data_IF_008097639874
#
_entry.id   IF_008097639874
#
_cell.length_a   1.000
_cell.length_b   1.000
_cell.length_c   1.000
_cell.angle_alpha   90.00
_cell.angle_beta   90.00
_cell.angle_gamma   90.00
#
_symmetry.space_group_name_H-M   'P 1'
#
loop_
_entity.id
_entity.type
_entity.pdbx_description
1 polymer ?
#
# COMPACT_ATOMS: atom_id res chain seq x y z
N UNK A 1 -0.33 5.52 -16.05
CA UNK A 1 -1.67 5.78 -16.78
C UNK A 1 -2.81 5.08 -15.51
N UNK A 2 -3.87 5.77 -15.13
CA UNK A 2 -4.35 4.70 -13.68
C UNK A 2 -5.69 4.87 -14.42
N UNK A 3 -6.36 3.16 -14.12
CA UNK A 3 -7.41 2.88 -14.78
C UNK A 3 -8.93 3.67 -14.19
N UNK A 4 -9.28 4.97 -14.35
CA UNK A 4 -10.10 5.99 -13.44
C UNK A 4 -11.65 5.25 -13.41
N UNK A 5 -12.18 4.75 -14.73
CA UNK A 5 -13.36 4.38 -14.96
C UNK A 5 -13.26 3.19 -14.00
N UNK A 6 -12.60 2.23 -14.37
CA UNK A 6 -12.99 0.92 -13.10
C UNK A 6 -12.74 1.16 -11.97
N UNK A 7 -11.94 1.95 -11.44
CA UNK A 7 -12.19 2.16 -10.30
C UNK A 7 -13.31 2.76 -9.68
N UNK A 8 -13.83 3.87 -10.32
CA UNK A 8 -15.14 4.14 -9.89
C UNK A 8 -16.27 3.45 -10.13
N UNK A 9 -16.19 2.56 -11.25
CA UNK A 9 -17.43 1.64 -10.67
C UNK A 9 -17.25 0.71 -9.71
N UNK A 10 -16.09 -0.10 -9.41
CA UNK A 10 -15.64 -0.65 -8.34
C UNK A 10 -16.74 0.12 -7.27
N UNK A 11 -16.18 1.31 -6.23
CA UNK A 11 -16.28 2.46 -5.54
C UNK A 11 -17.95 2.52 -5.24
N UNK A 12 -18.62 3.19 -6.87
CA UNK A 12 -19.54 3.45 -7.28
C UNK A 12 -20.94 2.66 -6.16
N UNK A 13 -20.78 1.77 -5.81
CA UNK A 13 -22.06 0.93 -5.59
C UNK A 13 -21.80 1.08 -4.01
N UNK A 14 -21.10 1.80 -3.41
CA UNK A 14 -21.10 1.88 -1.47
C UNK A 14 -21.11 3.51 -1.81
N UNK A 15 -20.83 3.81 -2.57
CA UNK A 15 -20.47 5.38 -2.39
C UNK A 15 -21.86 6.35 -2.08
N UNK A 16 -22.09 6.94 -1.26
CA UNK A 16 -23.08 7.81 -0.50
C UNK A 16 -23.76 8.38 -1.85
N UNK A 17 -24.83 8.33 -2.60
CA UNK A 17 -26.07 8.71 -3.18
C UNK A 17 -26.82 9.85 -2.04
N UNK A 18 -26.63 11.02 -1.82
CA UNK A 18 -27.68 11.56 -1.14
C UNK A 18 -29.01 11.99 -1.56
N UNK A 19 -30.04 11.66 -0.95
CA UNK A 19 -31.12 12.00 -1.33
C UNK A 19 -31.50 13.09 -0.24
N UNK A 20 -30.74 13.03 0.76
CA UNK A 20 -31.47 14.12 1.81
C UNK A 20 -29.74 14.57 2.02
N UNK A 21 -29.72 16.58 2.40
CA UNK A 21 -28.16 17.22 3.23
C UNK A 21 -27.85 17.48 2.29
N UNK A 22 -26.46 17.61 2.00
CA UNK A 22 -25.44 18.26 1.50
C UNK A 22 -25.20 16.96 0.46
N UNK A 23 -24.75 17.37 -0.79
CA UNK A 23 -24.49 16.74 -1.85
C UNK A 23 -23.04 15.78 -1.84
N UNK A 24 -23.10 14.91 -1.95
CA UNK A 24 -21.60 14.31 -1.69
C UNK A 24 -20.83 14.68 -2.72
N UNK A 25 -19.88 14.75 -2.07
CA UNK A 25 -18.81 15.37 -3.60
C UNK A 25 -18.05 14.01 -4.67
N UNK A 26 -18.19 15.04 -5.77
CA UNK A 26 -17.58 13.91 -6.98
C UNK A 26 -17.02 12.58 -6.75
N UNK A 27 -17.11 11.65 -6.99
CA UNK A 27 -16.59 10.21 -6.54
C UNK A 27 -15.18 10.67 -7.25
N UNK A 28 -14.70 10.91 -9.01
CA UNK A 28 -14.37 10.96 -9.52
C UNK A 28 -13.08 11.77 -8.80
N UNK A 29 -13.73 12.75 -7.94
CA UNK A 29 -12.71 13.99 -7.40
C UNK A 29 -12.02 13.48 -5.99
N UNK A 30 -12.82 12.26 -5.18
CA UNK A 30 -12.41 11.75 -3.98
C UNK A 30 -11.57 10.79 -4.29
N UNK A 31 -11.46 9.95 -5.68
CA UNK A 31 -10.88 8.72 -5.81
C UNK A 31 -9.07 9.71 -6.50
N UNK A 32 -9.75 10.89 -6.54
CA UNK A 32 -8.26 11.47 -7.38
C UNK A 32 -7.76 12.12 -6.00
N UNK A 33 -8.46 12.85 -5.07
CA UNK A 33 -8.03 13.05 -4.08
C UNK A 33 -7.26 12.15 -3.30
N UNK A 34 -7.55 10.54 -2.88
CA UNK A 34 -7.10 9.68 -2.15
C UNK A 34 -6.04 9.20 -2.89
N UNK A 35 -5.64 9.29 -4.36
CA UNK A 35 -4.47 9.09 -4.82
C UNK A 35 -3.23 10.34 -4.90
N UNK A 36 -3.53 11.25 -4.59
CA UNK A 36 -2.57 12.06 -4.12
C UNK A 36 -2.29 11.90 -2.83
N UNK A 37 -3.02 11.98 -2.34
CA UNK A 37 -2.35 11.29 -0.70
C UNK A 37 -1.72 10.32 -0.68
N UNK A 38 -2.10 9.54 -1.33
CA UNK A 38 -1.23 7.92 -1.29
C UNK A 38 0.00 8.65 -1.90
N UNK A 39 -0.02 9.00 -3.12
CA UNK A 39 1.43 9.75 -3.95
C UNK A 39 2.34 10.71 -3.03
N UNK A 40 1.87 11.40 -2.47
CA UNK A 40 2.54 12.28 -1.65
C UNK A 40 2.78 12.32 -0.11
N UNK A 41 2.50 11.46 0.52
CA UNK A 41 2.41 10.72 1.40
C UNK A 41 1.74 11.94 2.56
N UNK A 42 0.09 12.56 1.82
CA UNK A 42 -0.05 13.59 2.51
C UNK A 42 -1.35 13.31 3.79
N UNK A 43 -1.40 12.95 5.08
CA UNK A 43 -2.43 13.56 5.83
C UNK A 43 -3.57 14.05 5.59
N UNK A 44 -4.87 13.94 5.98
CA UNK A 44 -5.74 13.93 5.56
C UNK A 44 -6.09 15.84 6.02
N UNK A 45 -5.84 16.00 7.07
CA UNK A 45 -5.03 17.83 7.29
C UNK A 45 -4.53 18.54 6.07
N UNK A 46 -3.24 17.61 5.56
CA UNK A 46 -2.36 18.44 5.00
C UNK A 46 -2.82 18.12 3.41
N UNK A 47 -3.72 16.95 2.98
CA UNK A 47 -4.45 16.98 1.86
C UNK A 47 -5.50 18.19 1.54
N UNK A 48 -5.89 18.51 2.88
CA UNK A 48 -7.26 19.90 2.74
C UNK A 48 -5.94 20.77 2.15
N UNK A 49 -5.22 21.34 3.44
CA UNK A 49 -4.36 22.28 2.67
C UNK A 49 -4.01 22.71 1.40
N UNK A 50 -3.37 21.36 0.72
CA UNK A 50 -2.33 21.26 -0.32
C UNK A 50 -3.62 21.39 -1.59
N UNK A 51 -5.20 21.15 -1.31
CA UNK A 51 -6.02 21.54 -2.38
C UNK A 51 -6.35 23.25 -2.06
N UNK A 52 -6.52 23.74 -1.46
CA UNK A 52 -6.66 25.05 -1.08
C UNK A 52 -5.14 25.73 -1.85
N UNK A 53 -3.64 25.07 -1.50
CA UNK A 53 -3.08 25.94 -1.51
C UNK A 53 -2.13 25.75 -3.02
N UNK A 54 -2.27 24.92 -3.23
CA UNK A 54 -1.61 24.02 -4.23
C UNK A 54 -2.23 24.20 -5.95
N UNK A 55 -3.12 24.75 -6.89
CA UNK A 55 -3.94 25.42 -7.66
C UNK A 55 -3.80 23.55 -8.74
N UNK A 56 -2.39 23.36 -8.86
CA UNK A 56 -2.29 22.08 -10.22
C UNK A 56 -2.85 20.71 -9.27
N UNK A 57 -3.21 20.26 -8.01
CA UNK A 57 -3.83 19.31 -7.30
C UNK A 57 -5.04 19.75 -7.21
N UNK A 58 -5.62 21.06 -6.51
CA UNK A 58 -6.78 21.36 -6.77
C UNK A 58 -7.77 20.72 -8.34
N UNK A 59 -6.51 21.67 -9.76
CA UNK A 59 -7.09 21.26 -10.59
C UNK A 59 -7.37 19.84 -11.01
N UNK A 60 -6.39 18.84 -10.24
CA UNK A 60 -5.85 17.19 -10.93
C UNK A 60 -6.75 16.81 -10.31
N UNK A 61 -8.39 17.10 -8.61
CA UNK A 61 -9.13 16.79 -8.17
C UNK A 61 -10.16 17.62 -8.86
N UNK A 62 -10.45 18.34 -9.77
CA UNK A 62 -11.38 18.59 -10.26
C UNK A 62 -12.24 19.80 -9.57
N UNK A 63 -12.03 20.19 -8.68
CA UNK A 63 -12.17 21.39 -8.03
C UNK A 63 -11.68 22.90 -8.12
N UNK A 64 -12.85 23.53 -8.02
CA UNK A 64 -12.19 24.98 -7.66
C UNK A 64 -12.80 25.98 -7.03
N UNK A 65 -11.97 27.05 -6.56
CA UNK A 65 -12.22 27.69 -5.50
C UNK A 65 -13.50 28.66 -5.72
N UNK A 66 -13.95 29.30 -6.95
CA UNK A 66 -14.86 29.63 -7.11
C UNK A 66 -16.59 28.90 -7.49
N UNK A 67 -16.13 27.78 -7.83
CA UNK A 67 -17.19 26.69 -7.85
C UNK A 67 -18.06 25.76 -7.16
N UNK A 68 -17.56 25.87 -5.53
CA UNK A 68 -17.92 24.75 -5.14
C UNK A 68 -17.01 24.68 -4.03
N UNK A 69 -17.43 24.13 -2.88
CA UNK A 69 -16.40 23.67 -1.47
C UNK A 69 -15.39 22.80 -2.06
N UNK A 70 -14.30 22.91 -1.52
CA UNK A 70 -13.33 21.50 -1.20
C UNK A 70 -13.46 21.29 -0.28
N UNK A 71 -13.08 19.61 -0.13
CA UNK A 71 -13.49 18.24 0.62
C UNK A 71 -12.90 18.62 2.15
N UNK A 72 -13.08 19.19 3.55
CA UNK A 72 -12.61 19.11 4.69
C UNK A 72 -12.04 17.40 5.13
N UNK A 73 -10.79 17.83 5.89
CA UNK A 73 -10.30 16.70 6.91
C UNK A 73 -11.35 15.45 7.29
N UNK A 74 -12.03 15.93 7.42
CA UNK A 74 -13.29 14.95 7.67
C UNK A 74 -13.95 14.27 6.68
N UNK A 75 -14.01 14.77 5.84
CA UNK A 75 -14.51 14.31 4.49
C UNK A 75 -13.48 13.19 3.84
N UNK A 76 -12.16 13.95 3.49
CA UNK A 76 -11.58 12.95 3.40
C UNK A 76 -11.11 11.92 4.12
N UNK A 77 -10.90 11.85 5.47
CA UNK A 77 -10.83 10.66 6.55
C UNK A 77 -12.14 9.98 6.55
N UNK A 78 -13.51 10.24 6.16
CA UNK A 78 -14.91 9.70 5.65
C UNK A 78 -14.83 8.69 4.93
N UNK A 79 -14.10 9.32 3.57
CA UNK A 79 -13.89 8.64 2.12
C UNK A 79 -12.68 7.69 2.46
N UNK A 80 -11.68 7.04 3.25
CA UNK A 80 -10.93 6.01 3.37
C UNK A 80 -11.35 5.46 4.18
N UNK A 81 -12.16 5.55 5.47
CA UNK A 81 -13.19 4.92 6.28
C UNK A 81 -13.92 3.98 4.68
N UNK A 82 -14.69 4.79 4.36
CA UNK A 82 -15.51 3.57 3.56
C UNK A 82 -14.67 2.64 2.51
N UNK A 83 -13.76 3.14 1.93
CA UNK A 83 -13.18 2.20 1.20
C UNK A 83 -12.46 1.08 2.25
N UNK A 84 -12.02 1.32 3.67
CA UNK A 84 -11.44 0.38 4.23
C UNK A 84 -12.43 -0.38 4.87
N UNK A 85 -13.62 -0.10 5.05
CA UNK A 85 -14.66 -0.92 5.47
C UNK A 85 -15.66 -1.99 4.76
N UNK A 86 -15.34 -1.74 3.43
CA UNK A 86 -15.89 -2.39 2.32
C UNK A 86 -14.51 -3.27 1.72
N UNK A 87 -13.83 -2.91 2.00
CA UNK A 87 -12.15 -3.90 1.94
C UNK A 87 -11.87 -3.95 0.45
N UNK A 88 -11.64 -2.39 -0.04
CA UNK A 88 -11.92 -1.76 -1.53
C UNK A 88 -10.50 -1.52 -1.73
N UNK A 89 -9.58 -1.12 -0.34
CA UNK A 89 -8.15 -0.79 -0.83
C UNK A 89 -7.51 -1.94 -1.85
N UNK A 90 -7.46 -3.40 -1.09
CA UNK A 90 -7.69 -4.74 -2.02
C UNK A 90 -7.96 -4.65 -2.97
N UNK A 91 -9.16 -4.69 -3.36
CA UNK A 91 -10.00 -4.55 -4.74
C UNK A 91 -9.22 -3.54 -5.87
N UNK A 92 -8.63 -2.16 -5.53
CA UNK A 92 -8.30 -1.86 -5.82
C UNK A 92 -6.69 -1.80 -6.55
N UNK A 93 -5.97 -2.25 -4.95
CA UNK A 93 -4.59 -3.11 -5.61
C UNK A 93 -4.86 -4.20 -6.96
N UNK A 94 -5.78 -5.07 -6.57
CA UNK A 94 -5.90 -5.96 -7.87
C UNK A 94 -6.15 -5.45 -8.71
N UNK A 95 -7.17 -4.38 -8.76
CA UNK A 95 -7.09 -3.86 -10.35
C UNK A 95 -6.45 -2.96 -10.91
N UNK A 96 -5.52 -2.48 -10.22
CA UNK A 96 -4.12 -1.43 -10.77
C UNK A 96 -3.53 -2.63 -11.01
N UNK A 97 -3.21 -4.17 -9.91
CA UNK A 97 -1.85 -5.21 -11.02
C UNK A 97 -2.36 -5.43 -12.28
N UNK A 98 -3.95 -5.67 -12.46
CA UNK A 98 -4.41 -6.69 -13.76
C UNK A 98 -4.35 -5.16 -14.70
N UNK A 99 -4.85 -3.70 -14.96
CA UNK A 99 -4.40 -2.89 -15.27
C UNK A 99 -2.68 -2.75 -15.80
N UNK A 100 -1.87 -2.89 -15.45
CA UNK A 100 -0.26 -2.80 -15.47
C UNK A 100 0.31 -4.06 -16.05
N UNK A 101 -0.30 -5.41 -15.66
CA UNK A 101 -0.25 -6.68 -16.64
C UNK A 101 -0.71 -6.49 -17.91
N UNK A 102 -2.20 -5.85 -18.39
CA UNK A 102 -2.47 -5.77 -19.62
C UNK A 102 -2.09 -5.29 -20.52
N UNK A 103 -0.98 -4.26 -19.93
CA UNK A 103 -0.58 -2.99 -20.37
C UNK A 103 1.00 -3.51 -20.59
N UNK A 104 1.55 -4.65 -20.34
CA UNK A 104 2.68 -5.62 -20.62
C UNK A 104 3.65 -4.46 -19.91
N UNK A 105 3.55 -3.51 -18.61
CA UNK A 105 4.03 -3.06 -17.71
C UNK A 105 5.08 -4.20 -17.03
N UNK A 106 4.55 -4.94 -16.49
CA UNK A 106 5.20 -6.14 -15.67
C UNK A 106 5.63 -7.07 -16.42
N UNK A 107 6.84 -7.42 -16.06
CA UNK A 107 7.46 -8.82 -17.30
C UNK A 107 7.01 -10.06 -16.34
N UNK A 108 7.01 -10.37 -15.24
CA UNK A 108 6.66 -11.62 -14.66
C UNK A 108 8.20 -12.22 -15.05
N UNK A 109 8.93 -12.03 -15.13
CA UNK A 109 10.61 -12.41 -15.25
C UNK A 109 10.93 -12.77 -13.94
N UNK A 110 11.14 -12.31 -12.84
CA UNK A 110 11.74 -12.45 -11.10
C UNK A 110 10.83 -11.77 -10.42
N UNK A 111 10.74 -12.41 -9.08
CA UNK A 111 10.35 -11.75 -8.43
C UNK A 111 11.11 -11.53 -7.26
N UNK A 112 11.42 -10.04 -6.62
CA UNK A 112 12.08 -9.90 -5.49
C UNK A 112 11.05 -9.67 -4.19
N UNK A 113 11.27 -10.55 -3.04
CA UNK A 113 10.56 -10.75 -1.65
C UNK A 113 11.24 -10.33 -0.32
N UNK A 114 10.99 -8.87 -0.17
CA UNK A 114 11.12 -8.36 1.20
C UNK A 114 9.63 -7.91 2.00
N UNK A 115 10.23 -8.27 3.66
CA UNK A 115 9.34 -7.83 4.48
C UNK A 115 9.95 -6.48 5.33
N UNK A 116 9.06 -5.60 5.54
CA UNK A 116 9.14 -4.36 6.17
C UNK A 116 8.34 -4.14 7.46
N UNK A 117 8.86 -3.88 8.58
CA UNK A 117 8.64 -3.51 9.84
C UNK A 117 7.79 -2.72 9.83
N UNK A 118 6.22 -2.61 10.22
CA UNK A 118 5.00 -1.51 10.37
C UNK A 118 5.21 -1.28 12.11
N UNK A 119 5.51 0.19 12.32
CA UNK A 119 5.55 0.23 13.82
C UNK A 119 4.45 0.75 13.90
N UNK A 120 3.98 0.11 15.22
CA UNK A 120 2.66 0.96 16.18
C UNK A 120 2.76 1.46 17.13
N UNK A 121 1.86 2.58 17.84
CA UNK A 121 2.26 2.84 19.00
C UNK A 121 1.96 1.89 20.22
N UNK A 122 3.10 1.53 21.10
CA UNK A 122 2.95 0.72 22.15
C UNK A 122 2.80 0.87 23.21
N UNK A 123 2.06 2.03 23.53
CA UNK A 123 1.32 2.79 24.41
C UNK A 123 -0.31 1.84 24.72
N UNK A 124 -0.69 1.78 26.29
CA UNK A 124 -1.99 1.15 26.33
C UNK A 124 -3.14 2.51 26.61
N UNK A 125 -2.42 3.44 26.74
CA UNK A 125 -3.06 4.95 27.04
C UNK A 125 -3.88 5.41 25.91
N UNK A 126 -4.72 4.35 25.30
CA UNK A 126 -6.25 4.55 24.42
C UNK A 126 -7.44 4.27 25.18
N UNK A 127 -8.52 4.72 24.43
CA UNK A 127 -9.88 4.48 25.20
C UNK A 127 -9.84 2.81 25.39
N UNK A 128 -9.57 1.78 25.00
CA UNK A 128 -9.79 0.07 25.24
C UNK A 128 -8.88 0.26 26.76
N UNK A 129 -7.58 0.58 26.88
CA UNK A 129 -6.69 0.26 27.64
C UNK A 129 -6.21 -0.47 27.36
N UNK A 130 -5.93 -1.27 26.16
CA UNK A 130 -5.65 -2.60 25.70
C UNK A 130 -4.81 -2.12 24.36
N UNK A 131 -3.51 -2.62 23.84
CA UNK A 131 -2.73 -3.20 22.50
C UNK A 131 -3.63 -3.99 21.27
N UNK A 132 -3.29 -3.37 20.27
CA UNK A 132 -3.65 -4.43 19.29
C UNK A 132 -3.66 -5.50 19.19
N UNK A 133 -4.58 -6.71 19.61
CA UNK A 133 -4.61 -8.27 19.23
C UNK A 133 -3.92 -8.37 18.40
N UNK A 134 -3.49 -8.12 16.83
CA UNK A 134 -3.39 -8.39 15.76
C UNK A 134 -2.03 -8.22 15.94
N UNK A 135 -1.36 -7.19 16.75
CA UNK A 135 -0.03 -6.48 16.62
C UNK A 135 1.16 -6.90 17.84
N UNK A 136 2.13 -7.54 17.33
CA UNK A 136 3.01 -7.98 18.37
C UNK A 136 4.67 -7.41 18.56
N UNK A 137 5.12 -7.67 19.30
CA UNK A 137 6.73 -7.25 19.21
C UNK A 137 7.47 -8.63 18.63
N UNK A 138 8.47 -7.17 17.84
CA UNK A 138 9.62 -8.03 17.23
C UNK A 138 11.05 -7.79 17.83
N UNK A 139 11.90 -8.09 17.27
CA UNK A 139 13.25 -7.74 17.30
C UNK A 139 14.24 -7.45 16.44
N UNK A 140 14.76 -6.36 15.63
CA UNK A 140 15.29 -6.22 14.60
C UNK A 140 16.63 -5.31 15.20
N UNK A 141 18.08 -6.30 15.03
CA UNK A 141 19.11 -6.07 15.76
C UNK A 141 19.53 -6.28 16.96
N UNK A 142 19.17 -4.84 17.66
CA UNK A 142 19.24 -4.37 19.09
C UNK A 142 17.61 -3.96 19.30
N UNK A 143 17.25 -3.52 18.67
CA UNK A 143 15.89 -2.61 18.83
C UNK A 143 14.64 -3.69 19.28
N UNK A 144 13.96 -3.50 20.14
CA UNK A 144 12.46 -3.78 20.27
C UNK A 144 11.18 -2.68 19.21
N UNK A 145 10.44 -3.36 17.96
CA UNK A 145 9.65 -2.98 17.14
C UNK A 145 8.64 -3.28 17.34
N UNK A 146 7.49 -2.54 17.57
CA UNK A 146 5.42 -3.34 18.10
C UNK A 146 4.93 -2.92 17.31
N UNK A 147 4.40 -3.93 16.17
CA UNK A 147 3.28 -3.66 14.95
C UNK A 147 3.08 -4.85 13.81
N UNK A 148 3.22 -4.87 13.21
CA UNK A 148 3.18 -5.68 11.96
C UNK A 148 4.43 -5.90 11.21
N UNK A 149 3.70 -6.67 10.38
CA UNK A 149 4.84 -6.92 9.13
C UNK A 149 3.85 -6.58 7.71
N UNK A 150 4.56 -5.70 6.46
CA UNK A 150 3.70 -6.12 5.29
C UNK A 150 5.29 -6.49 4.87
N UNK A 151 4.64 -7.85 3.97
CA UNK A 151 5.59 -8.36 2.95
C UNK A 151 5.00 -8.11 1.32
N UNK A 152 6.48 -8.04 0.61
CA UNK A 152 5.68 -7.81 -0.84
C UNK A 152 6.72 -8.50 -1.44
N UNK A 153 5.78 -8.84 -2.55
CA UNK A 153 6.41 -9.04 -4.00
C UNK A 153 6.38 -8.15 -5.04
N UNK A 154 7.57 -8.57 -6.17
CA UNK A 154 7.93 -7.32 -6.64
C UNK A 154 8.59 -7.59 -7.86
N UNK A 155 8.33 -7.37 -9.27
CA UNK A 155 8.82 -7.67 -10.16
C UNK A 155 10.12 -6.63 -10.31
N UNK A 156 11.33 -8.18 -10.54
CA UNK A 156 12.53 -7.43 -10.13
C UNK A 156 12.84 -6.40 -11.62
N UNK A 157 12.47 -6.60 -12.18
CA UNK A 157 12.95 -5.57 -13.54
C UNK A 157 12.52 -3.98 -13.76
N UNK A 158 10.79 -3.93 -13.40
CA UNK A 158 10.30 -2.70 -13.12
C UNK A 158 10.09 -2.61 -11.54
N UNK A 159 9.91 -3.00 -10.84
CA UNK A 159 9.92 -2.56 -9.47
C UNK A 159 8.76 -2.43 -9.52
N UNK A 160 7.76 -2.83 -9.90
CA UNK A 160 6.22 -2.65 -9.20
C UNK A 160 5.81 -4.32 -8.41
N UNK A 161 5.41 -3.27 -7.32
CA UNK A 161 4.88 -4.45 -6.75
C UNK A 161 3.23 -5.15 -6.94
N UNK A 162 3.17 -6.21 -7.00
CA UNK A 162 2.10 -7.22 -7.58
C UNK A 162 1.60 -7.98 -6.38
N UNK A 163 2.76 -8.45 -5.22
CA UNK A 163 1.86 -9.07 -4.19
C UNK A 163 2.07 -8.17 -2.81
N UNK A 164 1.35 -8.52 -2.34
CA UNK A 164 1.28 -7.43 -0.64
C UNK A 164 0.65 -8.67 0.52
N UNK A 165 1.30 -8.86 1.26
CA UNK A 165 0.85 -9.71 2.83
C UNK A 165 1.14 -9.27 4.10
N UNK A 166 0.32 -9.24 4.62
CA UNK A 166 0.46 -8.69 6.17
C UNK A 166 0.91 -9.26 7.38
N UNK A 167 1.33 -9.55 8.38
CA UNK A 167 1.02 -10.41 9.28
C UNK A 167 1.97 -9.47 10.31
N UNK A 168 1.40 -10.76 11.84
CA UNK A 168 2.06 -9.96 13.27
C UNK A 168 3.46 -9.38 12.92
N UNK A 169 3.96 -8.75 13.57
CA UNK A 169 5.64 -8.37 13.42
C UNK A 169 6.38 -9.69 14.06
N UNK A 170 5.58 -10.85 14.62
CA UNK A 170 6.39 -12.08 15.76
C UNK A 170 6.29 -12.85 14.63
N UNK A 171 6.01 -12.72 13.41
CA UNK A 171 5.68 -13.60 12.24
C UNK A 171 7.06 -13.82 11.86
N UNK A 172 7.64 -15.09 11.60
CA UNK A 172 8.66 -15.74 10.75
C UNK A 172 8.76 -14.83 9.38
N UNK A 173 9.58 -14.04 8.51
CA UNK A 173 9.79 -13.61 7.45
C UNK A 173 9.40 -14.74 6.10
N UNK A 174 9.76 -16.36 6.60
CA UNK A 174 9.67 -17.60 5.40
C UNK A 174 8.25 -18.03 5.27
N UNK A 175 7.77 -17.34 6.28
CA UNK A 175 6.07 -17.97 6.50
C UNK A 175 4.89 -17.59 5.58
N UNK A 176 4.79 -16.44 4.72
CA UNK A 176 4.13 -15.83 3.85
C UNK A 176 5.14 -15.47 2.44
N UNK A 177 6.07 -16.19 2.57
CA UNK A 177 7.12 -16.09 1.60
C UNK A 177 6.73 -16.82 0.24
N UNK A 178 6.13 -18.04 0.20
CA UNK A 178 5.42 -19.16 -0.58
C UNK A 178 4.01 -18.42 -1.79
N UNK A 179 3.34 -17.00 -0.89
CA UNK A 179 2.03 -16.39 -1.57
C UNK A 179 2.62 -15.45 -2.18
N UNK A 180 3.89 -14.83 -1.81
CA UNK A 180 4.57 -13.37 -2.53
C UNK A 180 4.64 -13.48 -4.39
N UNK A 181 5.43 -14.58 -4.40
CA UNK A 181 5.38 -15.03 -6.25
C UNK A 181 4.18 -15.43 -6.72
N UNK A 182 3.61 -14.91 -7.84
CA UNK A 182 2.69 -15.31 -8.84
C UNK A 182 2.33 -16.77 -9.35
N UNK A 183 3.83 -17.58 -9.70
CA UNK A 183 3.95 -18.82 -9.97
C UNK A 183 4.23 -18.75 -11.32
N UNK A 184 4.68 -17.91 -11.89
CA UNK A 184 4.75 -17.53 -13.37
C UNK A 184 6.03 -16.67 -13.57
N UNK A 185 6.81 -16.96 -12.30
CA UNK A 185 8.11 -16.05 -12.07
C UNK A 185 9.22 -17.53 -13.00
N UNK A 186 10.22 -16.92 -13.50
CA UNK A 186 11.59 -17.64 -13.61
C UNK A 186 12.43 -17.99 -12.66
N UNK A 187 12.54 -16.94 -11.43
CA UNK A 187 13.16 -16.80 -10.83
C UNK A 187 12.83 -15.93 -9.16
N UNK A 188 12.94 -15.95 -7.69
CA UNK A 188 12.25 -15.54 -6.87
C UNK A 188 13.75 -14.98 -6.30
N UNK A 189 13.76 -14.22 -5.97
CA UNK A 189 15.26 -13.03 -5.09
C UNK A 189 14.81 -13.14 -3.48
N UNK A 190 15.76 -13.37 -2.90
CA UNK A 190 15.33 -12.81 -1.39
C UNK A 190 16.87 -12.46 -0.49
N UNK A 191 16.57 -11.29 0.23
CA UNK A 191 17.66 -11.62 0.97
C UNK A 191 18.02 -12.77 1.95
N UNK A 192 19.38 -12.66 2.74
CA UNK A 192 20.10 -13.59 3.45
C UNK A 192 18.88 -13.74 4.59
N UNK A 193 18.43 -13.20 5.14
CA UNK A 193 17.37 -13.75 6.53
C UNK A 193 16.15 -14.15 5.68
N UNK A 194 15.81 -15.05 4.30
CA UNK A 194 14.83 -16.11 4.01
C UNK A 194 15.63 -17.61 3.20
N UNK A 195 16.86 -17.61 4.25
CA UNK A 195 17.59 -19.23 4.15
C UNK A 195 16.88 -20.07 4.71
N UNK A 196 16.63 -21.04 4.15
CA UNK A 196 15.77 -22.23 4.24
C UNK A 196 14.71 -22.36 3.48
N UNK A 197 14.38 -21.24 3.08
CA UNK A 197 13.20 -20.81 1.97
C UNK A 197 12.90 -22.42 0.80
N UNK A 198 12.46 -23.21 1.27
CA UNK A 198 12.34 -24.18 -0.52
C UNK A 198 10.87 -23.35 -0.79
N UNK A 199 11.40 -22.53 -1.54
CA UNK A 199 10.20 -22.17 -2.12
C UNK A 199 10.19 -23.40 -3.71
N UNK A 200 9.35 -23.93 -2.99
CA UNK A 200 9.20 -25.03 -4.26
C UNK A 200 7.64 -24.35 -4.98
N UNK A 201 8.48 -23.68 -6.33
CA UNK A 201 7.63 -23.13 -6.85
C UNK A 201 6.42 -24.36 -7.61
N UNK A 202 4.51 -23.74 -7.51
CA UNK A 202 3.99 -24.49 -7.55
C UNK A 202 3.95 -25.15 -8.88
N UNK A 203 5.23 -24.83 -9.98
CA UNK A 203 5.21 -25.75 -11.14
C UNK A 203 6.27 -26.60 -11.81
N UNK A 204 7.23 -26.74 -10.25
CA UNK A 204 7.85 -27.68 -10.30
C UNK A 204 9.36 -27.27 -11.34
N UNK A 205 9.86 -25.70 -11.22
CA UNK A 205 10.89 -24.90 -11.87
C UNK A 205 11.33 -24.49 -10.73
N UNK A 206 12.67 -24.91 -10.56
CA UNK A 206 13.72 -24.91 -9.67
C UNK A 206 13.89 -22.76 -9.22
N UNK A 207 13.25 -22.50 -8.24
CA UNK A 207 13.11 -21.34 -7.69
C UNK A 207 14.59 -20.86 -7.32
N UNK A 208 15.71 -20.51 -7.71
CA UNK A 208 16.91 -20.13 -7.37
C UNK A 208 16.71 -18.81 -6.48
N UNK A 209 16.53 -19.07 -4.91
CA UNK A 209 17.13 -18.67 -4.38
C UNK A 209 18.92 -17.66 -4.35
N UNK A 210 18.92 -16.89 -5.40
CA UNK A 210 20.25 -16.30 -5.39
C UNK A 210 20.43 -15.24 -4.42
N UNK A 211 21.51 -15.36 -3.81
CA UNK A 211 22.10 -14.65 -3.02
C UNK A 211 21.88 -12.87 -4.59
N UNK A 212 21.23 -12.13 -3.92
CA UNK A 212 21.78 -11.11 -3.80
C UNK A 212 23.20 -10.65 -4.06
N UNK A 213 23.81 -11.11 -5.02
CA UNK A 213 25.54 -10.54 -4.83
C UNK A 213 25.21 -8.77 -5.37
N UNK A 214 25.33 -8.10 -4.38
CA UNK A 214 25.14 -6.62 -4.50
C UNK A 214 26.26 -5.54 -5.58
N UNK A 215 25.88 -5.71 -6.57
CA UNK A 215 26.12 -4.88 -7.26
C UNK A 215 25.88 -3.70 -7.22
N UNK A 216 26.54 -2.54 -6.52
CA UNK A 216 25.90 -1.26 -6.41
C UNK A 216 25.03 -0.29 -7.28
N UNK A 217 24.66 -1.21 -8.50
CA UNK A 217 23.84 -0.72 -9.14
C UNK A 217 22.38 -1.53 -8.62
N UNK A 218 22.15 -2.69 -7.99
CA UNK A 218 21.14 -2.94 -7.52
C UNK A 218 20.65 -2.54 -6.16
N UNK A 219 21.68 -1.69 -5.42
CA UNK A 219 21.35 -1.37 -4.18
C UNK A 219 21.20 0.24 -4.40
N UNK A 220 21.18 0.94 -5.76
CA UNK A 220 20.22 1.86 -6.27
C UNK A 220 18.82 1.67 -6.26
N UNK A 221 18.65 0.40 -6.98
CA UNK A 221 17.24 0.19 -7.22
C UNK A 221 16.53 -0.43 -5.81
N UNK A 222 17.44 -1.00 -4.96
CA UNK A 222 16.62 -1.88 -3.75
C UNK A 222 16.71 0.24 -3.05
N UNK A 223 17.73 0.74 -2.91
CA UNK A 223 17.23 2.22 -2.14
C UNK A 223 16.33 2.87 -2.62
N UNK A 224 15.91 3.29 -4.33
CA UNK A 224 14.59 3.62 -4.37
C UNK A 224 13.52 3.43 -4.43
N UNK A 225 13.67 1.46 -4.15
CA UNK A 225 12.18 0.69 -3.30
C UNK A 225 11.99 0.75 -1.99
N UNK A 226 12.87 1.27 -1.47
CA UNK A 226 12.80 1.43 0.37
C UNK A 226 12.59 2.87 0.14
N UNK A 227 12.47 3.92 -0.45
CA UNK A 227 11.53 4.94 -0.79
C UNK A 227 10.09 4.72 -1.67
N UNK A 228 10.14 3.98 -1.98
CA UNK A 228 8.62 3.31 -2.57
C UNK A 228 7.66 2.94 -1.20
N UNK A 229 8.97 1.89 -0.92
CA UNK A 229 8.47 1.35 0.50
C UNK A 229 8.03 1.96 2.01
N UNK A 230 8.84 3.24 1.85
CA UNK A 230 8.60 4.41 2.80
C UNK A 230 6.98 5.29 2.72
N UNK A 231 6.70 5.26 1.39
CA UNK A 231 5.27 5.73 0.62
C UNK A 231 4.49 4.58 0.49
N UNK A 232 4.66 3.53 0.64
CA UNK A 232 4.11 2.45 0.96
C UNK A 232 3.31 2.02 2.73
N UNK A 233 4.41 2.51 3.39
CA UNK A 233 4.55 2.99 4.94
C UNK A 233 3.74 3.87 5.53
N UNK A 234 3.78 4.80 4.60
CA UNK A 234 2.60 6.19 4.84
C UNK A 234 1.40 5.77 4.33
N UNK A 235 1.27 4.78 3.68
CA UNK A 235 -0.35 4.07 2.80
C UNK A 235 -0.94 3.35 3.64
N UNK A 236 -0.33 2.75 4.90
CA UNK A 236 -0.89 1.96 5.75
C UNK A 236 -0.71 2.72 7.25
N UNK A 237 0.24 3.52 7.60
CA UNK A 237 0.39 3.95 8.66
C UNK A 237 -0.91 4.94 8.56
N UNK A 238 -1.23 5.73 7.58
CA UNK A 238 -2.57 6.98 7.44
C UNK A 238 -3.60 6.74 7.61
N UNK A 239 -3.96 5.22 7.51
CA UNK A 239 -4.98 4.57 6.98
C UNK A 239 -5.73 3.93 8.83
N UNK A 240 -4.37 3.67 9.23
CA UNK A 240 -4.92 2.58 10.72
C UNK A 240 -5.01 3.07 12.00
N UNK A 241 -4.20 4.53 12.15
CA UNK A 241 -3.45 5.24 13.55
C UNK A 241 -3.97 6.22 13.86
N UNK A 242 -4.96 7.10 12.81
CA UNK A 242 -5.82 8.21 13.70
C UNK A 242 -6.81 7.76 14.26
N UNK A 243 -6.97 6.47 14.66
CA UNK A 243 -8.53 6.18 15.27
C UNK A 243 -8.45 6.09 17.12
N UNK A 244 -7.40 7.12 17.20
CA UNK A 244 -7.38 6.89 18.78
C UNK A 244 -6.94 8.34 19.75
#
# INVERSE_FOLDING_TARGET
MVPWDSMIKLIERVYPKSAVGRPAYPLASMIRVYCMQQWYGLSDLAMEEALYEIASMRRFAGFSLGSGSIPDETTILNFRHLLETHGLTEKIFALINQYVLSKGLRLSKGTIVDATIIEAPSSTKNATGSRDPEMHQTKKGNNWHFGMKAHIGVDAKTGLVHSLQTTSANVHDLTPVEELPTGEENATFADVGYRGAELTARRGQDVAVERANQSWSQRRSLNRFLDINDRARNMYLTGNLQGF
#
